data_IF_969695768033
#
_entry.id   IF_969695768033
#
_cell.length_a   1.000
_cell.length_b   1.000
_cell.length_c   1.000
_cell.angle_alpha   90.00
_cell.angle_beta   90.00
_cell.angle_gamma   90.00
#
_symmetry.space_group_name_H-M   'P 1'
#
loop_
_entity.id
_entity.type
_entity.pdbx_description
1 polymer ?
#
# COMPACT_ATOMS: atom_id res chain seq x y z
N UNK A 1 5.53 9.29 -7.07
CA UNK A 1 5.69 8.20 -5.99
C UNK A 1 7.29 7.95 -6.92
N UNK A 2 8.28 8.44 -5.93
CA UNK A 2 9.36 8.25 -6.48
C UNK A 2 10.14 6.78 -6.11
N UNK A 3 11.17 6.52 -6.47
CA UNK A 3 11.55 4.91 -6.32
C UNK A 3 11.98 4.43 -4.56
N UNK A 4 12.15 5.91 -3.83
CA UNK A 4 12.00 5.18 -2.55
C UNK A 4 10.68 4.97 -2.08
N UNK A 5 9.66 6.13 -2.22
CA UNK A 5 8.36 4.95 -2.10
C UNK A 5 8.04 3.83 -2.44
N UNK A 6 8.73 3.42 -3.43
CA UNK A 6 8.13 1.96 -3.96
C UNK A 6 9.47 1.17 -3.02
N UNK A 7 10.48 0.95 -3.27
CA UNK A 7 11.23 0.24 -2.38
C UNK A 7 10.20 0.27 -0.97
N UNK A 8 10.33 1.28 -0.55
CA UNK A 8 9.26 0.99 1.08
C UNK A 8 8.22 0.41 1.37
N UNK A 9 7.73 0.57 -0.15
CA UNK A 9 6.34 -0.38 -0.28
C UNK A 9 5.98 -1.71 -0.37
N UNK A 10 7.07 -2.36 -1.05
CA UNK A 10 7.49 -3.61 -1.29
C UNK A 10 7.93 -3.90 0.28
N UNK A 11 8.96 -3.53 0.97
CA UNK A 11 9.39 -3.67 1.97
C UNK A 11 8.50 -4.10 3.26
N UNK A 12 7.50 -3.19 3.31
CA UNK A 12 6.75 -3.18 4.00
C UNK A 12 5.49 -4.52 3.75
N UNK A 13 5.58 -4.84 2.41
CA UNK A 13 4.75 -6.37 1.81
C UNK A 13 5.34 -6.99 2.36
N UNK A 14 6.49 -7.53 2.30
CA UNK A 14 7.11 -8.46 2.31
C UNK A 14 7.62 -8.92 3.89
N UNK A 15 7.26 -7.29 4.89
CA UNK A 15 7.09 -7.51 6.31
C UNK A 15 5.69 -8.27 6.90
N UNK A 16 4.58 -7.31 5.98
CA UNK A 16 3.27 -8.24 6.70
C UNK A 16 3.05 -9.40 6.28
N UNK A 17 4.04 -10.61 5.19
CA UNK A 17 3.83 -11.69 5.06
C UNK A 17 4.09 -12.54 6.53
N UNK A 18 5.01 -11.84 7.43
CA UNK A 18 5.45 -12.48 8.96
C UNK A 18 4.23 -11.71 9.91
N UNK A 19 3.36 -10.76 9.47
CA UNK A 19 2.09 -10.35 10.39
C UNK A 19 2.66 -9.61 11.34
N UNK A 20 4.37 -9.11 11.38
CA UNK A 20 4.79 -7.79 11.88
C UNK A 20 5.14 -6.57 11.78
N UNK A 21 4.59 -5.56 12.38
CA UNK A 21 4.76 -4.39 12.12
C UNK A 21 6.41 -4.09 11.82
N UNK A 22 6.86 -3.08 10.92
CA UNK A 22 8.24 -2.93 11.05
C UNK A 22 8.30 -1.75 11.21
N UNK A 23 9.56 -1.40 11.85
CA UNK A 23 9.92 0.51 12.49
C UNK A 23 11.30 0.61 11.12
N UNK A 24 11.35 1.92 11.07
CA UNK A 24 12.28 2.58 10.19
C UNK A 24 13.69 1.85 10.27
N UNK A 25 13.72 2.13 11.86
CA UNK A 25 15.09 1.62 12.08
C UNK A 25 15.52 -0.02 11.22
N UNK A 26 14.77 -0.77 11.78
CA UNK A 26 14.72 -2.60 11.44
C UNK A 26 14.20 -2.36 10.19
N UNK A 27 14.25 -1.65 9.21
CA UNK A 27 13.88 -1.39 7.73
C UNK A 27 15.36 -1.03 7.18
N UNK A 28 16.06 0.30 7.79
CA UNK A 28 17.78 0.49 7.41
C UNK A 28 18.31 -0.79 7.79
N UNK A 29 18.29 -0.98 8.93
CA UNK A 29 19.31 -2.09 9.72
C UNK A 29 19.06 -3.76 8.08
N UNK A 30 18.26 -3.81 7.32
CA UNK A 30 18.21 -4.69 6.59
C UNK A 30 19.04 -4.16 5.36
N UNK A 31 19.40 -3.07 5.10
CA UNK A 31 20.03 -2.64 3.93
C UNK A 31 21.57 -2.53 4.30
N UNK A 32 21.71 -2.23 5.25
CA UNK A 32 23.43 -1.95 5.78
C UNK A 32 23.34 -1.94 7.25
N UNK A 33 24.81 -2.73 7.59
CA UNK A 33 24.77 -2.97 8.86
C UNK A 33 26.26 -1.70 9.44
N UNK A 34 26.28 -0.59 8.73
CA UNK A 34 26.80 0.40 9.27
C UNK A 34 26.13 1.77 9.55
N UNK A 35 26.87 1.47 11.07
CA UNK A 35 25.73 2.86 11.80
C UNK A 35 25.48 3.92 11.49
N UNK A 36 26.25 4.61 10.81
CA UNK A 36 26.55 5.83 9.93
C UNK A 36 25.47 5.47 8.98
N UNK A 37 25.87 4.77 8.02
CA UNK A 37 24.55 5.19 6.92
C UNK A 37 23.42 4.79 7.17
N UNK A 38 23.06 3.60 8.71
CA UNK A 38 22.04 3.74 8.64
C UNK A 38 21.25 4.33 9.62
N UNK A 39 22.03 5.37 10.24
CA UNK A 39 20.97 6.77 10.59
C UNK A 39 20.59 7.43 9.26
N UNK A 40 21.41 7.53 8.62
CA UNK A 40 20.83 8.89 6.93
C UNK A 40 19.65 7.66 6.75
N UNK A 41 19.86 6.09 6.54
CA UNK A 41 18.52 5.74 5.81
C UNK A 41 17.44 5.70 6.65
N UNK A 42 17.28 5.76 7.89
CA UNK A 42 16.58 5.89 9.29
C UNK A 42 15.73 7.32 8.85
N UNK A 43 16.59 8.16 8.44
CA UNK A 43 15.56 9.66 8.10
C UNK A 43 15.04 9.24 7.17
N UNK A 44 15.69 9.47 5.92
CA UNK A 44 15.10 9.17 4.90
C UNK A 44 14.10 8.57 4.16
N UNK A 45 13.48 7.30 5.31
CA UNK A 45 13.21 5.91 5.16
C UNK A 45 11.36 7.04 5.91
N UNK A 46 11.89 7.39 7.24
CA UNK A 46 10.88 8.29 8.03
C UNK A 46 10.34 9.21 7.36
N UNK A 47 10.56 10.23 6.56
CA UNK A 47 10.26 11.25 5.55
C UNK A 47 9.40 10.50 4.36
N UNK A 48 9.63 9.59 3.75
CA UNK A 48 8.80 9.02 3.17
C UNK A 48 7.58 8.47 3.58
N UNK A 49 8.03 7.31 4.56
CA UNK A 49 6.59 6.51 4.99
C UNK A 49 5.84 7.43 5.97
N UNK A 50 5.77 9.25 5.93
CA UNK A 50 4.82 9.39 7.03
C UNK A 50 4.46 10.54 5.83
N UNK A 51 4.91 10.87 4.46
CA UNK A 51 4.40 11.07 3.58
C UNK A 51 3.33 10.20 2.84
N UNK A 52 3.72 8.71 3.01
CA UNK A 52 2.65 8.09 2.31
C UNK A 52 2.05 7.55 3.45
N UNK A 53 2.04 8.01 4.37
CA UNK A 53 0.74 7.98 5.11
C UNK A 53 -0.28 8.57 5.17
N UNK A 54 0.09 10.02 5.12
CA UNK A 54 -0.56 11.69 4.97
C UNK A 54 -1.39 10.86 3.79
N UNK A 55 -0.66 10.53 3.07
CA UNK A 55 -1.71 10.12 1.37
C UNK A 55 -2.67 8.71 1.59
N UNK A 56 -2.47 7.94 2.88
CA UNK A 56 -3.06 6.96 3.55
C UNK A 56 -2.72 5.72 2.79
N UNK A 57 -1.72 5.92 1.84
CA UNK A 57 -1.01 4.31 1.50
C UNK A 57 -0.58 3.49 3.02
N UNK A 58 0.17 3.80 3.74
CA UNK A 58 0.91 3.42 4.97
C UNK A 58 -0.12 4.00 6.08
N UNK A 59 0.20 2.58 7.07
CA UNK A 59 -0.78 2.85 8.71
C UNK A 59 0.50 3.59 9.31
N UNK A 60 0.57 4.63 10.31
CA UNK A 60 1.60 4.84 10.86
C UNK A 60 0.72 4.40 12.33
N UNK A 61 1.64 3.47 13.50
CA UNK A 61 1.39 2.96 14.23
C UNK A 61 2.11 3.46 15.54
N UNK A 62 1.79 3.59 16.25
CA UNK A 62 2.66 4.61 17.49
C UNK A 62 2.21 3.33 19.12
N UNK A 63 3.79 2.83 19.62
CA UNK A 63 3.05 2.35 20.69
C UNK A 63 4.35 2.75 21.57
N UNK A 64 4.19 2.28 22.73
CA UNK A 64 4.90 2.84 24.03
C UNK A 64 6.18 1.29 24.76
N UNK A 65 7.40 1.14 24.34
CA UNK A 65 8.06 -0.37 24.78
C UNK A 65 8.95 0.57 25.93
N UNK A 66 8.28 0.36 27.70
CA UNK A 66 8.82 1.17 28.53
C UNK A 66 8.41 2.80 28.46
N UNK A 67 10.14 3.40 28.54
CA UNK A 67 10.08 4.99 28.41
C UNK A 67 10.78 5.27 26.78
N UNK A 68 10.60 4.07 25.76
CA UNK A 68 10.88 4.62 24.55
C UNK A 68 9.20 4.53 23.59
N UNK A 69 8.74 5.44 23.28
CA UNK A 69 8.11 5.91 21.97
C UNK A 69 8.65 4.99 20.58
N UNK A 70 7.79 3.77 20.05
CA UNK A 70 8.48 3.17 18.97
C UNK A 70 7.59 3.48 17.39
N UNK A 71 7.78 4.11 16.71
CA UNK A 71 6.75 4.26 15.37
C UNK A 71 6.95 2.82 14.63
N UNK A 72 5.75 2.44 14.15
CA UNK A 72 5.49 1.11 13.17
C UNK A 72 4.78 1.28 12.30
N UNK A 73 4.95 0.88 10.73
CA UNK A 73 4.68 1.32 9.73
C UNK A 73 4.11 0.20 9.13
N UNK A 74 2.73 -0.33 8.82
CA UNK A 74 1.75 -0.97 8.15
C UNK A 74 1.49 -0.68 6.47
N UNK A 75 1.35 -1.54 5.65
CA UNK A 75 0.68 -0.90 4.51
C UNK A 75 -0.93 -1.14 4.96
N UNK A 76 -1.82 0.14 4.35
CA UNK A 76 -2.79 0.29 4.61
C UNK A 76 -3.31 -1.03 3.35
N UNK A 77 -4.27 -1.93 4.36
CA UNK A 77 -5.44 -3.05 3.26
C UNK A 77 -5.82 -2.59 2.16
N UNK A 78 -6.64 -1.05 2.36
CA UNK A 78 -7.84 -0.38 1.68
C UNK A 78 -7.64 0.52 1.05
N UNK A 79 -6.08 0.51 0.51
CA UNK A 79 -5.89 1.49 -0.71
C UNK A 79 -5.28 0.12 -1.65
N UNK A 80 -5.50 0.84 -2.91
CA UNK A 80 -4.83 0.09 -4.25
C UNK A 80 -4.59 1.26 -4.72
N UNK A 81 -2.84 0.83 -4.69
CA UNK A 81 -2.04 1.26 -5.21
C UNK A 81 -1.46 0.98 -6.88
N UNK A 82 -1.66 1.91 -7.46
CA UNK A 82 -1.08 1.70 -9.30
C UNK A 82 -0.20 2.59 -9.40
N UNK A 83 1.46 1.89 -9.51
CA UNK A 83 2.86 2.64 -10.22
C UNK A 83 3.41 1.95 -11.07
N UNK A 84 3.87 2.83 -12.04
CA UNK A 84 4.51 1.95 -12.70
C UNK A 84 4.19 0.70 -13.37
N UNK A 85 3.28 0.08 -13.80
CA UNK A 85 2.46 -0.68 -14.40
C UNK A 85 2.80 -1.78 -13.29
N UNK A 86 2.14 -1.52 -11.85
CA UNK A 86 2.25 -2.50 -10.92
C UNK A 86 0.62 -2.08 -9.81
N UNK A 87 -0.22 -2.80 -9.95
CA UNK A 87 -1.56 -2.62 -9.54
C UNK A 87 -0.89 -3.53 -8.12
N UNK A 88 -1.13 -3.10 -7.21
CA UNK A 88 -1.18 -3.82 -5.63
C UNK A 88 -1.72 -3.35 -4.45
N UNK A 89 -3.11 -2.76 -3.73
CA UNK A 89 -2.67 -3.74 -2.27
C UNK A 89 -4.58 -4.35 -1.72
N UNK A 90 -4.15 -5.35 -1.68
CA UNK A 90 -5.16 -6.00 -0.36
C UNK A 90 -4.61 -7.15 0.28
N UNK A 91 -4.97 -7.39 1.66
CA UNK A 91 -3.81 -8.00 2.34
C UNK A 91 -4.54 -9.77 2.19
N UNK A 92 -3.59 -10.54 1.84
CA UNK A 92 -3.07 -11.77 1.67
C UNK A 92 -4.39 -12.97 1.31
N UNK A 93 -4.67 -13.34 0.24
CA UNK A 93 -3.28 -13.39 -1.10
C UNK A 93 -3.87 -13.11 -2.47
N UNK A 94 -3.84 -11.79 -2.75
CA UNK A 94 -3.85 -11.71 -4.13
C UNK A 94 -2.52 -10.60 -4.68
N UNK A 95 -1.38 -11.85 -5.15
CA UNK A 95 -0.63 -11.27 -5.92
C UNK A 95 -0.90 -10.32 -7.42
N UNK A 96 -0.51 -9.81 -7.88
CA UNK A 96 -0.87 -8.98 -9.25
C UNK A 96 0.10 -8.90 -10.22
N UNK A 97 0.57 -10.01 -11.27
CA UNK A 97 0.95 -9.75 -12.59
C UNK A 97 1.13 -8.67 -13.01
N UNK A 98 2.44 -7.98 -13.91
CA UNK A 98 2.05 -6.72 -14.54
C UNK A 98 1.25 -6.47 -14.87
N UNK A 99 0.57 -4.88 -14.37
CA UNK A 99 -0.49 -3.88 -15.18
C UNK A 99 0.36 -3.57 -16.49
N UNK A 100 -0.51 -3.75 -17.83
CA UNK A 100 -0.29 -3.05 -19.09
C UNK A 100 -0.84 -1.91 -19.26
N UNK A 101 -0.99 -1.39 -18.38
CA UNK A 101 -1.69 -0.37 -18.07
C UNK A 101 -0.73 0.95 -17.31
N UNK A 102 0.47 0.34 -17.12
CA UNK A 102 1.44 1.56 -16.73
C UNK A 102 0.86 3.03 -16.97
N UNK A 103 1.05 2.93 -18.18
CA UNK A 103 1.41 5.40 -18.56
C UNK A 103 0.17 5.87 -18.77
N UNK A 104 -1.25 4.94 -18.16
CA UNK A 104 -2.39 5.41 -17.91
C UNK A 104 -2.83 5.72 -16.23
N UNK A 105 -1.63 5.27 -15.30
CA UNK A 105 -2.23 4.64 -13.98
C UNK A 105 -1.70 6.46 -13.29
N UNK A 106 -2.97 7.09 -13.30
CA UNK A 106 -3.14 7.95 -12.05
C UNK A 106 -3.61 7.09 -10.68
N UNK A 107 -2.76 7.34 -9.88
CA UNK A 107 -3.50 6.38 -8.85
C UNK A 107 -4.61 6.56 -8.45
N UNK A 108 -5.52 5.52 -8.00
CA UNK A 108 -6.89 6.00 -7.49
C UNK A 108 -7.07 6.38 -6.01
N UNK A 109 -6.95 7.71 -6.19
CA UNK A 109 -6.54 8.97 -5.22
C UNK A 109 -7.93 9.31 -4.54
N UNK A 110 -9.09 9.01 -5.36
CA UNK A 110 -10.62 9.34 -5.17
C UNK A 110 -11.09 8.25 -4.46
N UNK A 111 -12.11 8.27 -3.23
CA UNK A 111 -12.39 7.09 -2.75
C UNK A 111 -13.55 6.33 -4.09
N UNK A 112 -13.17 5.26 -3.82
CA UNK A 112 -13.66 3.58 -4.78
C UNK A 112 -15.12 3.70 -4.23
N UNK A 113 -16.38 4.07 -5.14
CA UNK A 113 -17.51 3.59 -4.46
C UNK A 113 -17.93 2.07 -6.04
N UNK A 114 -18.54 1.36 -5.24
CA UNK A 114 -19.10 0.15 -6.10
C UNK A 114 -21.06 0.57 -6.37
N UNK A 115 -21.02 -0.09 -6.90
CA UNK A 115 -22.65 0.07 -6.76
C UNK A 115 -23.49 -0.98 -8.32
N UNK A 116 -24.38 -1.36 -8.46
CA UNK A 116 -24.62 -2.36 -9.52
C UNK A 116 -25.88 -1.73 -10.29
N UNK A 117 -25.92 -2.02 -11.26
CA UNK A 117 -27.13 -1.23 -12.33
C UNK A 117 -27.95 -2.37 -12.51
N UNK A 118 -29.40 -1.30 -13.02
CA UNK A 118 -30.87 -2.25 -13.32
C UNK A 118 -30.33 -3.74 -13.76
N UNK A 119 -29.00 -3.79 -14.05
CA UNK A 119 -28.88 -5.24 -14.96
C UNK A 119 -27.91 -6.44 -14.20
N UNK A 120 -27.98 -5.75 -12.73
CA UNK A 120 -27.12 -6.43 -12.14
C UNK A 120 -25.26 -5.94 -11.88
N UNK A 121 -25.02 -5.66 -12.90
CA UNK A 121 -23.74 -5.03 -13.56
C UNK A 121 -23.03 -4.79 -12.53
N UNK A 122 -22.00 -4.68 -12.09
CA UNK A 122 -20.98 -4.14 -10.92
C UNK A 122 -19.96 -3.05 -11.55
N UNK A 123 -20.27 -1.49 -10.75
CA UNK A 123 -20.20 -0.59 -11.98
C UNK A 123 -18.65 -0.03 -10.57
N UNK A 124 -18.06 1.13 -10.93
CA UNK A 124 -17.19 1.29 -10.36
C UNK A 124 -17.01 2.68 -10.54
N UNK A 125 -16.92 3.77 -9.47
CA UNK A 125 -17.03 5.61 -9.39
C UNK A 125 -15.33 5.51 -8.88
N UNK A 126 -14.38 6.84 -9.31
CA UNK A 126 -13.40 7.17 -8.43
C UNK A 126 -12.36 6.27 -9.12
N UNK A 127 -11.77 5.60 -9.76
CA UNK A 127 -11.07 4.93 -10.23
C UNK A 127 -11.44 4.33 -11.90
N UNK A 128 -10.75 4.86 -12.68
CA UNK A 128 -10.81 4.95 -13.74
C UNK A 128 -9.97 3.22 -14.22
N UNK A 129 -8.99 2.81 -14.29
CA UNK A 129 -8.12 1.74 -13.92
C UNK A 129 -9.40 0.24 -14.09
N UNK A 130 -9.93 0.37 -12.47
CA UNK A 130 -10.75 -0.54 -11.69
C UNK A 130 -12.21 -0.65 -12.55
N UNK A 131 -13.00 0.71 -12.97
CA UNK A 131 -14.19 0.47 -13.86
C UNK A 131 -13.31 0.25 -15.07
N UNK A 132 -12.57 -0.02 -15.86
CA UNK A 132 -12.06 -0.57 -17.12
C UNK A 132 -11.58 -2.24 -16.94
N UNK A 133 -11.39 -2.51 -16.01
CA UNK A 133 -11.21 -3.92 -15.58
C UNK A 133 -12.10 -4.77 -15.96
N UNK A 134 -11.89 -5.71 -16.04
CA UNK A 134 -12.85 -6.65 -16.40
C UNK A 134 -13.58 -7.33 -15.27
N UNK A 135 -14.93 -7.92 -15.31
CA UNK A 135 -16.16 -8.45 -14.12
C UNK A 135 -15.72 -8.89 -13.03
N UNK A 136 -15.14 -9.89 -12.88
CA UNK A 136 -14.41 -10.60 -12.11
C UNK A 136 -13.46 -9.99 -11.43
N UNK A 137 -12.28 -9.12 -11.62
CA UNK A 137 -11.49 -8.43 -10.93
C UNK A 137 -12.12 -7.51 -10.41
N UNK A 138 -12.89 -7.21 -10.49
CA UNK A 138 -14.28 -6.19 -9.73
C UNK A 138 -15.33 -6.19 -8.83
N UNK A 139 -15.62 -7.72 -9.11
CA UNK A 139 -16.11 -8.49 -8.10
C UNK A 139 -15.10 -8.87 -6.93
N UNK A 140 -14.09 -9.35 -7.24
CA UNK A 140 -12.90 -9.62 -5.99
C UNK A 140 -12.42 -8.38 -5.49
N UNK A 141 -12.39 -7.81 -5.93
CA UNK A 141 -12.19 -6.21 -5.06
C UNK A 141 -13.56 -6.28 -4.28
N UNK A 142 -14.94 -5.67 -4.98
CA UNK A 142 -15.71 -5.13 -4.21
C UNK A 142 -16.01 -6.50 -2.96
N UNK A 143 -15.77 -7.65 -3.09
CA UNK A 143 -16.13 -8.45 -1.90
C UNK A 143 -15.06 -7.96 -0.48
N UNK A 144 -14.00 -8.11 -1.25
CA UNK A 144 -12.67 -7.82 -0.16
C UNK A 144 -13.07 -6.75 0.72
N UNK A 145 -13.01 -5.31 0.20
CA UNK A 145 -13.73 -4.00 0.40
C UNK A 145 -15.11 -4.21 1.25
N UNK A 146 -15.91 -4.94 0.93
CA UNK A 146 -17.21 -5.26 1.50
C UNK A 146 -17.39 -5.97 3.05
N UNK A 147 -16.29 -7.01 3.26
CA UNK A 147 -16.30 -7.96 4.11
C UNK A 147 -15.14 -7.73 5.55
N UNK A 148 -14.82 -6.51 5.01
CA UNK A 148 -14.09 -5.32 5.82
C UNK A 148 -14.91 -4.71 6.63
N UNK A 149 -16.60 -4.35 6.83
CA UNK A 149 -17.12 -3.01 6.69
C UNK A 149 -18.07 -3.70 8.52
#
# INVERSE_FOLDING_TARGET
MDNVDRELLYLLLEAEKTGQPVSTWALAGSKTSNPNERNVLDGIYRYHLRKLAEQGFVIEEKTARGKKKITYYRINPKKILCVNGSLFLLANPIMIYECPYADKCNACNKPIKFYKTKKGQLKVRGCKLLAEAPEHVKETVYKHLSSEA
#
